data_IF_740436985923
#
_entry.id   IF_740436985923
#
_cell.length_a   1.000
_cell.length_b   1.000
_cell.length_c   1.000
_cell.angle_alpha   90.00
_cell.angle_beta   90.00
_cell.angle_gamma   90.00
#
_symmetry.space_group_name_H-M   'P 1'
#
loop_
_entity.id
_entity.type
_entity.pdbx_description
1 polymer ?
#
# COMPACT_ATOMS: atom_id res chain seq x y z
N UNK A 1 0.21 -13.78 -59.88
CA UNK A 1 -0.36 -12.17 -59.63
C UNK A 1 0.69 -11.40 -58.56
N UNK A 2 1.67 -11.10 -58.58
CA UNK A 2 1.70 -9.31 -58.59
C UNK A 2 1.43 -9.48 -56.69
N UNK A 3 2.28 -9.08 -55.80
CA UNK A 3 2.98 -8.29 -55.66
C UNK A 3 2.48 -7.03 -55.61
N UNK A 4 1.51 -6.29 -54.11
CA UNK A 4 1.25 -5.05 -53.71
C UNK A 4 1.55 -4.76 -52.68
N UNK A 5 2.38 -4.39 -51.82
CA UNK A 5 2.19 -3.42 -50.35
C UNK A 5 2.45 -4.14 -49.20
N UNK A 6 3.91 -4.07 -48.78
CA UNK A 6 4.90 -3.05 -47.95
C UNK A 6 4.62 -1.75 -48.14
N UNK A 7 4.47 -1.58 -46.65
CA UNK A 7 4.22 -0.15 -46.40
C UNK A 7 2.47 0.18 -45.81
N UNK A 8 2.30 -0.06 -45.03
CA UNK A 8 1.53 1.34 -44.00
C UNK A 8 1.86 1.00 -42.35
N UNK A 9 2.58 1.71 -41.97
CA UNK A 9 3.12 1.64 -40.57
C UNK A 9 1.87 2.47 -40.11
N UNK A 10 1.26 2.46 -39.21
CA UNK A 10 0.43 2.82 -37.85
C UNK A 10 -0.08 2.05 -36.87
N UNK A 11 0.46 1.99 -35.59
CA UNK A 11 -0.11 2.47 -34.81
C UNK A 11 -1.46 1.78 -34.13
N UNK A 12 -1.46 0.35 -33.86
CA UNK A 12 -2.53 -0.23 -33.33
C UNK A 12 -1.71 -0.70 -31.81
N UNK A 13 -1.43 0.17 -31.05
CA UNK A 13 -1.07 0.50 -29.44
C UNK A 13 -3.00 0.08 -28.81
N UNK A 14 -3.25 -0.82 -29.34
CA UNK A 14 -3.90 -1.62 -28.14
C UNK A 14 -3.94 -2.88 -28.34
N UNK A 15 -3.98 -3.09 -26.95
CA UNK A 15 -4.29 -4.68 -26.00
C UNK A 15 -3.26 -4.79 -25.29
N UNK A 16 -3.19 -4.78 -23.77
CA UNK A 16 -2.69 -4.34 -22.76
C UNK A 16 -3.23 -3.70 -21.28
N UNK A 17 -4.66 -2.78 -21.71
CA UNK A 17 -5.39 -2.57 -20.51
C UNK A 17 -6.32 -3.28 -20.60
N UNK A 18 -6.24 -4.32 -19.11
CA UNK A 18 -6.99 -4.51 -18.42
C UNK A 18 -7.09 -5.70 -17.11
N UNK A 19 -5.93 -5.57 -16.48
CA UNK A 19 -5.33 -6.44 -15.25
C UNK A 19 -5.85 -5.62 -14.19
N UNK A 20 -7.06 -4.80 -14.23
CA UNK A 20 -7.39 -4.15 -12.98
C UNK A 20 -8.11 -5.44 -12.20
N UNK A 21 -7.13 -6.50 -11.85
CA UNK A 21 -7.58 -7.50 -10.68
C UNK A 21 -6.96 -6.99 -9.16
N UNK A 22 -8.14 -6.19 -8.91
CA UNK A 22 -7.88 -5.66 -7.30
C UNK A 22 -7.03 -6.15 -6.72
N UNK A 23 -6.76 -5.88 -5.54
CA UNK A 23 -5.95 -6.24 -4.76
C UNK A 23 -5.22 -7.50 -4.25
N UNK A 24 -4.06 -7.28 -4.08
CA UNK A 24 -3.58 -8.44 -3.75
C UNK A 24 -2.07 -8.53 -3.01
N UNK A 25 -0.83 -7.76 -3.62
CA UNK A 25 -0.24 -7.69 -3.13
C UNK A 25 -0.02 -6.73 -2.12
N UNK A 26 -0.49 -7.14 -0.63
CA UNK A 26 -0.14 -6.47 0.32
C UNK A 26 1.36 -6.30 0.33
N UNK A 27 1.38 -4.82 0.50
CA UNK A 27 2.61 -4.34 0.82
C UNK A 27 3.34 -5.08 1.68
N UNK A 28 4.63 -5.32 1.41
CA UNK A 28 5.41 -6.25 2.28
C UNK A 28 5.65 -5.65 3.87
N UNK A 29 5.27 -6.04 4.94
CA UNK A 29 5.23 -5.28 5.76
C UNK A 29 6.08 -5.70 6.84
N UNK A 30 6.93 -6.66 6.13
CA UNK A 30 8.23 -6.78 6.39
C UNK A 30 9.57 -6.66 5.54
N UNK A 31 8.96 -5.91 4.57
CA UNK A 31 10.34 -5.60 3.79
C UNK A 31 11.41 -5.02 4.48
N UNK A 32 12.92 -5.05 4.86
CA UNK A 32 13.84 -4.42 5.67
C UNK A 32 14.11 -2.99 4.84
N UNK A 33 13.73 -2.03 5.80
CA UNK A 33 14.00 -0.13 5.41
C UNK A 33 15.39 -0.44 4.69
N UNK A 34 16.01 -0.40 4.69
CA UNK A 34 17.44 -0.29 3.95
C UNK A 34 17.07 -0.65 2.54
N UNK A 35 16.48 -2.14 1.98
CA UNK A 35 16.15 -2.39 0.80
C UNK A 35 15.01 -1.21 0.40
N UNK A 36 13.99 -0.96 1.03
CA UNK A 36 13.11 -0.03 0.82
C UNK A 36 13.30 1.39 0.21
N UNK A 37 14.34 2.05 0.57
CA UNK A 37 15.42 3.33 0.61
C UNK A 37 16.20 2.52 -0.82
N UNK A 38 16.88 1.72 -1.10
CA UNK A 38 17.54 1.19 -2.09
C UNK A 38 16.94 1.06 -3.32
N UNK A 39 15.21 0.36 -3.13
CA UNK A 39 14.34 0.49 -4.48
C UNK A 39 14.12 1.49 -4.94
N UNK A 40 13.46 2.60 -4.22
CA UNK A 40 12.73 4.16 -3.95
C UNK A 40 14.09 4.91 -4.72
N UNK A 41 15.13 5.25 -4.39
CA UNK A 41 16.33 5.89 -5.04
C UNK A 41 15.93 5.33 -6.74
N UNK A 42 16.01 4.47 -7.10
CA UNK A 42 15.83 3.69 -8.30
C UNK A 42 14.17 3.60 -8.89
N UNK A 43 13.73 3.95 -8.32
CA UNK A 43 12.10 4.66 -9.14
C UNK A 43 12.06 5.71 -9.94
N UNK A 44 11.14 5.79 -10.78
CA UNK A 44 10.59 7.27 -11.37
C UNK A 44 9.27 7.50 -10.26
N UNK A 45 9.14 8.65 -10.82
CA UNK A 45 8.29 9.60 -9.91
C UNK A 45 6.96 8.68 -10.09
N UNK A 46 5.86 8.10 -11.03
CA UNK A 46 4.93 7.35 -11.06
C UNK A 46 4.77 6.24 -10.63
N UNK A 47 6.24 4.93 -10.48
CA UNK A 47 6.41 4.22 -9.36
C UNK A 47 6.76 4.47 -8.09
N UNK A 48 7.11 5.09 -7.30
CA UNK A 48 6.82 6.21 -6.18
C UNK A 48 5.92 7.07 -5.92
N UNK A 49 4.85 7.43 -6.97
CA UNK A 49 3.70 7.69 -6.08
C UNK A 49 2.77 6.36 -6.04
N UNK A 50 2.76 5.28 -7.24
CA UNK A 50 2.11 4.28 -6.59
C UNK A 50 2.57 3.63 -5.34
N UNK A 51 3.59 3.40 -5.62
CA UNK A 51 4.23 2.50 -4.18
C UNK A 51 3.51 3.53 -2.74
N UNK A 52 3.31 5.12 -2.22
CA UNK A 52 3.08 5.60 -1.50
C UNK A 52 1.18 5.44 -1.24
N UNK A 53 0.78 5.30 -2.44
CA UNK A 53 -0.76 5.05 -2.47
C UNK A 53 -1.01 3.60 -2.25
N UNK A 54 -0.36 2.73 -2.37
CA UNK A 54 -0.37 1.21 -1.92
C UNK A 54 0.33 0.89 -0.46
N UNK A 55 1.19 1.91 0.15
CA UNK A 55 1.18 1.76 1.55
C UNK A 55 0.22 2.79 2.31
N UNK A 56 -0.18 3.50 1.49
CA UNK A 56 -1.09 4.28 2.20
C UNK A 56 -2.61 3.87 2.85
N UNK A 57 -3.03 2.38 1.74
CA UNK A 57 -3.81 2.15 1.33
C UNK A 57 -3.94 0.89 2.75
N UNK A 58 -2.74 0.08 2.59
CA UNK A 58 -2.50 -0.52 3.66
C UNK A 58 -2.29 0.01 5.15
N UNK A 59 -2.21 1.24 5.19
CA UNK A 59 -2.10 1.89 6.88
C UNK A 59 -3.39 2.29 7.08
N UNK A 60 -4.63 2.92 5.88
CA UNK A 60 -5.67 2.73 6.32
C UNK A 60 -6.74 1.88 6.77
N UNK A 61 -6.30 0.44 5.63
CA UNK A 61 -7.00 -1.07 6.27
C UNK A 61 -6.45 -1.41 7.95
N UNK A 62 -5.36 -0.79 7.62
CA UNK A 62 -5.15 -1.30 9.24
C UNK A 62 -5.48 -0.29 10.36
N UNK A 63 -5.58 0.97 10.15
CA UNK A 63 -6.63 1.57 10.87
C UNK A 63 -7.85 1.02 11.14
N UNK A 64 -8.45 0.94 10.09
CA UNK A 64 -10.03 0.59 10.11
C UNK A 64 -10.20 -1.04 10.64
N UNK A 65 -9.14 -2.02 10.73
CA UNK A 65 -8.78 -3.07 11.52
C UNK A 65 -8.23 -2.85 13.07
N UNK A 66 -7.85 -2.28 13.37
CA UNK A 66 -8.17 -1.28 14.85
C UNK A 66 -9.15 -1.03 15.02
N UNK A 67 -10.03 -0.42 14.97
CA UNK A 67 -11.42 0.12 14.84
C UNK A 67 -12.11 -0.81 15.17
N UNK A 68 -12.26 -1.98 14.43
CA UNK A 68 -12.98 -2.96 14.59
C UNK A 68 -12.93 -4.38 15.38
N UNK A 69 -11.13 -4.13 15.94
CA UNK A 69 -10.74 -4.95 17.00
C UNK A 69 -11.30 -4.24 18.39
N UNK A 70 -11.37 -2.68 18.47
CA UNK A 70 -11.07 -2.18 19.72
C UNK A 70 -13.00 -2.26 19.75
N UNK A 71 -14.00 -2.23 18.46
CA UNK A 71 -15.38 -2.65 18.77
C UNK A 71 -15.46 -3.36 19.60
N UNK A 72 -14.90 -4.78 18.93
CA UNK A 72 -15.29 -6.17 20.19
C UNK A 72 -15.13 -5.56 22.00
N UNK A 73 -14.13 -5.02 22.21
CA UNK A 73 -14.51 -4.41 23.34
C UNK A 73 -15.54 -4.17 24.34
N UNK A 74 -16.51 -3.48 23.18
CA UNK A 74 -17.42 -2.84 23.70
C UNK A 74 -18.64 -3.96 24.20
N UNK A 75 -18.08 -5.23 22.93
CA UNK A 75 -19.49 -5.89 23.03
C UNK A 75 -19.11 -7.35 23.97
N UNK A 76 -17.75 -6.89 24.55
CA UNK A 76 -17.49 -8.07 25.71
C UNK A 76 -18.68 -8.04 27.18
N UNK A 77 -19.12 -9.27 27.42
CA UNK A 77 -19.39 -9.06 28.71
C UNK A 77 -18.25 -9.58 30.25
N UNK A 78 -19.05 -8.06 30.90
CA UNK A 78 -18.05 -8.38 31.76
C UNK A 78 -17.81 -9.42 32.70
N UNK A 79 -18.20 -10.47 32.53
CA UNK A 79 -17.91 -11.35 33.44
C UNK A 79 -16.52 -12.49 32.24
N UNK A 80 -16.59 -11.82 31.03
CA UNK A 80 -15.50 -12.54 30.26
C UNK A 80 -14.32 -11.44 30.22
N UNK A 81 -14.86 -10.36 30.83
CA UNK A 81 -13.52 -8.95 29.98
C UNK A 81 -12.47 -9.54 30.27
N UNK A 82 -11.76 -10.11 31.53
CA UNK A 82 -10.15 -9.94 32.06
C UNK A 82 -9.32 -11.03 31.01
N UNK A 83 -9.76 -12.16 30.33
CA UNK A 83 -8.45 -12.49 29.09
C UNK A 83 -8.98 -12.41 28.11
N UNK A 84 -10.40 -11.97 27.48
CA UNK A 84 -10.76 -11.30 26.08
C UNK A 84 -9.81 -9.78 26.12
N UNK A 85 -10.19 -8.97 26.94
CA UNK A 85 -9.98 -8.19 27.00
C UNK A 85 -8.37 -7.84 26.77
N UNK A 86 -7.41 -8.94 27.38
CA UNK A 86 -6.03 -8.64 27.14
C UNK A 86 -5.73 -9.51 26.14
N UNK A 87 -6.04 -10.07 25.21
CA UNK A 87 -6.18 -10.78 24.15
C UNK A 87 -6.67 -9.45 22.71
N UNK A 88 -7.62 -9.31 23.44
CA UNK A 88 -7.61 -7.53 22.45
C UNK A 88 -6.85 -6.78 22.44
N UNK A 89 -6.26 -6.16 23.54
CA UNK A 89 -5.64 -5.22 24.04
C UNK A 89 -4.22 -5.50 23.12
N UNK A 90 -4.07 -7.06 23.15
CA UNK A 90 -2.15 -7.76 22.42
C UNK A 90 -2.63 -7.26 20.44
N UNK A 91 -3.81 -7.82 20.18
CA UNK A 91 -3.89 -7.57 18.72
C UNK A 91 -3.61 -6.09 18.62
N UNK A 92 -4.40 -5.10 19.20
CA UNK A 92 -4.82 -3.83 19.03
C UNK A 92 -2.91 -2.98 18.95
N UNK A 93 -1.81 -3.67 19.79
CA UNK A 93 -0.54 -3.02 19.64
C UNK A 93 -0.11 -3.80 19.05
N UNK A 94 -0.34 -5.17 18.24
CA UNK A 94 0.17 -5.92 17.26
C UNK A 94 0.14 -4.82 15.83
N UNK A 95 -1.17 -4.75 15.55
CA UNK A 95 -1.77 -3.73 14.41
C UNK A 95 -1.17 -2.42 14.82
N UNK A 96 -0.98 -1.72 15.67
CA UNK A 96 -0.54 -0.79 15.76
C UNK A 96 1.18 -0.28 15.25
N UNK A 97 1.74 -1.69 16.28
CA UNK A 97 3.30 -1.85 15.38
C UNK A 97 3.35 -1.96 14.10
N UNK A 98 2.28 -2.71 13.45
CA UNK A 98 2.17 -2.72 11.97
C UNK A 98 2.25 -1.31 10.70
N UNK A 99 1.24 -1.03 11.67
CA UNK A 99 0.73 0.51 10.97
C UNK A 99 2.17 1.49 11.20
N UNK A 100 2.94 1.26 12.39
CA UNK A 100 4.19 2.21 12.44
C UNK A 100 5.02 1.44 11.20
N UNK A 101 5.11 0.16 11.34
CA UNK A 101 6.19 -0.51 10.07
C UNK A 101 6.15 0.01 8.56
N UNK A 102 4.58 0.61 8.51
CA UNK A 102 3.76 0.67 6.79
C UNK A 102 3.77 2.36 7.20
N UNK A 103 4.03 3.02 8.05
CA UNK A 103 4.43 4.48 7.67
C UNK A 103 5.43 4.81 7.56
N UNK A 104 6.79 3.91 8.36
CA UNK A 104 8.17 4.23 7.71
C UNK A 104 8.08 4.05 6.46
N UNK A 105 7.71 3.00 5.97
CA UNK A 105 8.19 2.77 4.23
C UNK A 105 7.40 3.65 3.82
N UNK A 106 5.85 3.83 4.02
CA UNK A 106 5.28 5.11 3.33
C UNK A 106 5.98 6.65 2.83
N UNK A 107 6.79 6.83 4.38
CA UNK A 107 7.61 8.12 4.19
C UNK A 107 8.81 8.36 3.20
N UNK A 108 9.70 6.98 3.05
CA UNK A 108 10.36 6.71 2.16
C UNK A 108 10.05 6.89 0.70
N UNK A 109 8.94 6.38 0.36
CA UNK A 109 8.45 6.59 -1.50
C UNK A 109 7.61 8.09 -1.08
N UNK A 110 7.28 8.64 -0.05
CA UNK A 110 6.56 10.10 -0.01
C UNK A 110 8.05 11.06 -0.22
N UNK A 111 8.99 11.05 0.59
CA UNK A 111 10.08 11.84 0.34
C UNK A 111 10.96 11.69 -0.53
N UNK A 112 11.13 10.73 -1.13
CA UNK A 112 11.84 10.50 -2.77
C UNK A 112 10.91 10.80 -3.55
N UNK A 113 9.45 11.27 -3.74
CA UNK A 113 8.47 11.30 -4.55
C UNK A 113 8.82 13.00 -4.74
N UNK A 114 8.66 13.51 -3.24
CA UNK A 114 8.32 14.92 -2.93
C UNK A 114 9.97 15.51 -3.91
N UNK A 115 11.25 14.99 -3.24
CA UNK A 115 12.66 14.98 -3.69
C UNK A 115 12.95 15.60 -5.56
N UNK A 116 11.62 13.98 -5.91
CA UNK A 116 11.91 14.27 -7.04
C UNK A 116 10.78 15.12 -8.09
N UNK A 117 10.31 15.85 -6.93
CA UNK A 117 9.10 17.15 -7.49
C UNK A 117 8.04 16.49 -8.44
N UNK A 118 7.53 15.26 -7.75
CA UNK A 118 5.89 14.44 -7.82
C UNK A 118 5.13 15.04 -7.05
N UNK A 119 3.85 14.66 -8.28
CA UNK A 119 3.00 15.16 -7.38
C UNK A 119 2.52 14.51 -5.86
N UNK A 120 2.39 15.05 -4.45
CA UNK A 120 1.66 14.14 -3.33
C UNK A 120 0.30 14.90 -3.25
N UNK A 121 -0.16 15.20 -3.96
CA UNK A 121 -1.68 15.24 -3.91
C UNK A 121 -2.55 14.23 -3.43
N UNK A 122 -3.17 13.67 -2.63
CA UNK A 122 -4.22 12.77 -2.14
C UNK A 122 -3.25 11.54 -1.11
N UNK A 123 -1.80 12.22 -0.71
CA UNK A 123 -1.09 11.19 0.40
C UNK A 123 -1.13 10.99 1.39
N UNK A 124 -1.77 12.48 2.14
CA UNK A 124 -1.92 12.59 3.37
C UNK A 124 -2.40 11.66 4.10
N UNK A 125 -2.11 11.56 5.03
CA UNK A 125 -2.32 10.21 5.89
C UNK A 125 -3.11 10.81 7.65
#
# INVERSE_FOLDING_TARGET
MKALRIMAVLSVIAIGCLVLAGCGKKTDESKPVAEVKAEAAKMDVAQLKKMAEQYKAAIVARKADIEKVTAKLKDIPVTEMGEKAKAIQADIEKLKTLVTALKERFEIYYQQLKEKGGDITGLAL
#
